data_IF_858839076093
#
_entry.id   IF_858839076093
#
_cell.length_a   1.000
_cell.length_b   1.000
_cell.length_c   1.000
_cell.angle_alpha   90.00
_cell.angle_beta   90.00
_cell.angle_gamma   90.00
#
_symmetry.space_group_name_H-M   'P 1'
#
loop_
_entity.id
_entity.type
_entity.pdbx_description
1 polymer ?
#
# COMPACT_ATOMS: atom_id res chain seq x y z
N UNK A 1 4.64 0.41 -39.65
CA UNK A 1 5.30 1.53 -39.04
C UNK A 1 3.84 2.05 -37.76
N UNK A 2 4.17 2.05 -36.85
CA UNK A 2 2.85 2.30 -35.74
C UNK A 2 2.65 3.97 -35.72
N UNK A 3 1.65 4.06 -35.92
CA UNK A 3 1.44 6.18 -35.50
C UNK A 3 1.60 6.14 -33.97
N UNK A 4 1.94 7.27 -34.22
CA UNK A 4 2.71 7.99 -33.09
C UNK A 4 1.49 8.15 -31.96
N UNK A 5 0.27 8.83 -32.86
CA UNK A 5 -1.10 8.63 -32.22
C UNK A 5 -1.88 7.89 -31.62
N UNK A 6 -1.81 6.58 -32.10
CA UNK A 6 -1.89 5.53 -31.78
C UNK A 6 -1.39 4.80 -30.41
N UNK A 7 0.04 5.17 -30.76
CA UNK A 7 0.83 4.69 -29.27
C UNK A 7 0.08 5.59 -27.96
N UNK A 8 0.18 6.82 -28.43
CA UNK A 8 -0.02 7.91 -27.03
C UNK A 8 -1.43 7.48 -26.72
N UNK A 9 -2.67 6.50 -27.44
CA UNK A 9 -3.97 6.43 -27.02
C UNK A 9 -3.33 5.44 -26.33
N UNK A 10 -3.24 4.32 -26.71
CA UNK A 10 -2.21 2.75 -26.46
C UNK A 10 -1.92 2.98 -24.95
N UNK A 11 -0.83 3.58 -24.89
CA UNK A 11 -0.87 4.03 -23.16
C UNK A 11 -1.40 4.70 -22.29
N UNK A 12 -2.10 6.19 -23.12
CA UNK A 12 -3.54 6.15 -22.04
C UNK A 12 -4.16 5.29 -21.78
N UNK A 13 -5.03 3.92 -22.31
CA UNK A 13 -5.55 3.42 -22.04
C UNK A 13 -4.73 2.11 -21.11
N UNK A 14 -3.73 2.14 -21.31
CA UNK A 14 -2.63 1.19 -20.52
C UNK A 14 -2.96 0.53 -19.12
N UNK A 15 -3.57 -0.13 -18.67
CA UNK A 15 -4.15 -0.45 -17.24
C UNK A 15 -2.85 -1.23 -17.25
N UNK A 16 -2.07 -1.04 -16.26
CA UNK A 16 -0.85 -2.30 -15.51
C UNK A 16 -1.20 -2.63 -14.46
N UNK A 17 -1.26 -3.87 -14.39
CA UNK A 17 -1.96 -4.70 -12.94
C UNK A 17 -1.01 -4.42 -11.89
N UNK A 18 -1.56 -3.79 -11.14
CA UNK A 18 -0.82 -3.40 -9.40
C UNK A 18 0.15 -2.50 -10.14
N UNK A 19 -0.46 -1.66 -10.79
CA UNK A 19 0.38 0.04 -11.08
C UNK A 19 -0.72 1.09 -10.82
N UNK A 20 -0.74 2.21 -10.07
CA UNK A 20 -1.64 3.04 -9.42
C UNK A 20 -3.31 2.41 -9.97
N UNK A 21 -3.20 1.06 -9.44
CA UNK A 21 -5.02 0.38 -10.00
C UNK A 21 -5.76 0.64 -9.19
N UNK A 22 -6.39 1.26 -9.52
CA UNK A 22 -7.92 2.20 -9.18
C UNK A 22 -8.99 0.52 -8.49
N UNK A 23 -9.38 0.53 -7.00
CA UNK A 23 -9.98 -0.41 -6.78
C UNK A 23 -11.25 0.25 -6.31
N UNK A 24 -12.31 -0.26 -6.68
CA UNK A 24 -13.88 0.37 -6.24
C UNK A 24 -14.29 -0.38 -4.94
N UNK A 25 -14.25 0.64 -4.04
CA UNK A 25 -14.40 -0.18 -2.71
C UNK A 25 -15.08 0.89 -2.10
N UNK A 26 -15.56 2.28 -2.45
CA UNK A 26 -16.42 3.22 -1.91
C UNK A 26 -16.61 4.23 -2.74
N UNK A 27 -17.55 5.31 -3.19
CA UNK A 27 -17.59 6.53 -3.43
C UNK A 27 -17.18 7.90 -2.92
N UNK A 28 -16.58 7.29 -1.04
CA UNK A 28 -16.09 8.41 -0.78
C UNK A 28 -14.96 8.51 -0.30
N UNK A 29 -13.97 7.70 -0.61
CA UNK A 29 -12.18 7.94 -0.93
C UNK A 29 -12.26 6.47 -2.37
N UNK A 30 -10.93 6.94 -2.12
CA UNK A 30 -9.94 6.35 -3.30
C UNK A 30 -8.93 5.31 -2.74
N UNK A 31 -8.93 3.63 -3.02
CA UNK A 31 -8.44 2.95 -2.69
C UNK A 31 -7.32 2.48 -4.00
N UNK A 32 -6.09 2.52 -4.03
CA UNK A 32 -5.18 2.11 -4.75
C UNK A 32 -4.36 1.31 -4.44
N UNK A 33 -3.86 0.20 -5.39
CA UNK A 33 -2.39 -0.69 -5.75
C UNK A 33 -1.66 -0.44 -6.64
N UNK A 34 -0.17 -0.24 -5.89
CA UNK A 34 1.12 -0.21 -6.53
C UNK A 34 2.07 -0.96 -6.18
N UNK A 35 3.14 -0.93 -6.83
CA UNK A 35 4.41 -1.61 -7.10
C UNK A 35 5.11 -1.47 -6.39
N UNK A 36 5.14 -0.43 -5.62
CA UNK A 36 6.16 0.82 -4.85
C UNK A 36 6.78 -0.06 -3.71
N UNK A 37 7.90 -0.64 -3.60
CA UNK A 37 8.85 -1.34 -2.99
C UNK A 37 9.87 -1.40 -2.11
N UNK A 38 10.39 -0.01 -2.86
CA UNK A 38 11.38 0.77 -2.04
C UNK A 38 11.10 2.29 -2.04
N UNK A 39 12.22 3.27 -1.01
CA UNK A 39 12.09 4.16 -0.93
C UNK A 39 11.73 5.30 -2.12
N UNK A 40 12.54 5.03 -2.95
CA UNK A 40 12.51 6.42 -4.13
C UNK A 40 10.98 6.21 -4.95
N UNK A 41 10.79 4.76 -5.10
CA UNK A 41 9.25 4.65 -6.01
C UNK A 41 8.31 4.95 -4.68
N UNK A 42 8.52 4.74 -3.17
CA UNK A 42 7.56 5.49 -2.31
C UNK A 42 7.68 6.62 -2.45
N UNK A 43 8.73 7.08 -2.54
CA UNK A 43 8.42 9.09 -2.60
C UNK A 43 7.73 9.31 -3.90
N UNK A 44 8.08 8.38 -5.37
CA UNK A 44 7.50 9.35 -6.22
C UNK A 44 6.09 9.19 -6.12
N UNK A 45 5.68 8.06 -5.74
CA UNK A 45 3.88 7.92 -5.53
C UNK A 45 3.26 9.22 -4.80
N UNK A 46 3.66 8.64 -3.67
CA UNK A 46 3.42 9.82 -2.38
C UNK A 46 3.23 11.24 -3.15
N UNK A 47 4.27 11.35 -3.78
CA UNK A 47 4.39 12.89 -3.86
C UNK A 47 3.21 13.37 -5.34
N UNK A 48 3.49 12.03 -6.34
CA UNK A 48 2.64 12.04 -7.08
C UNK A 48 1.01 12.37 -6.54
N UNK A 49 0.62 11.26 -5.63
CA UNK A 49 -0.35 11.07 -5.10
C UNK A 49 -1.33 12.62 -4.28
N UNK A 50 -0.36 13.16 -3.84
CA UNK A 50 -0.52 14.61 -2.91
C UNK A 50 -0.67 15.72 -3.88
N UNK A 51 -0.58 15.76 -5.35
CA UNK A 51 -1.04 16.55 -6.00
C UNK A 51 -2.55 16.58 -6.57
N UNK A 52 -3.18 15.40 -6.15
CA UNK A 52 -4.54 15.82 -6.26
C UNK A 52 -5.57 16.03 -5.45
N UNK A 53 -4.48 16.69 -4.31
CA UNK A 53 -5.14 17.32 -3.17
C UNK A 53 -6.11 16.40 -2.04
N UNK A 54 -5.46 15.46 -1.62
CA UNK A 54 -6.60 14.56 -0.93
C UNK A 54 -6.84 14.95 0.60
N UNK A 55 -7.94 14.83 1.28
CA UNK A 55 -8.21 14.76 2.61
C UNK A 55 -6.94 14.51 3.68
N UNK A 56 -7.05 12.75 3.17
CA UNK A 56 -5.65 12.45 3.52
C UNK A 56 -4.66 11.19 3.13
N UNK A 57 -3.92 11.39 3.23
CA UNK A 57 -3.18 10.42 2.05
C UNK A 57 -2.58 9.14 3.11
N UNK A 58 -3.01 8.18 2.66
CA UNK A 58 -2.74 6.93 3.40
C UNK A 58 -1.71 5.86 2.85
N UNK A 59 -1.38 5.49 3.56
CA UNK A 59 0.22 4.76 3.11
C UNK A 59 0.19 3.60 3.79
N UNK A 60 -0.38 2.25 3.31
CA UNK A 60 -0.50 0.81 3.73
C UNK A 60 0.84 0.07 2.84
N UNK A 61 1.91 -0.12 3.37
CA UNK A 61 2.80 -1.14 3.25
C UNK A 61 3.32 -2.21 4.70
N UNK A 62 4.52 -2.80 3.93
CA UNK A 62 5.42 -3.88 4.94
C UNK A 62 7.02 -3.76 3.79
N UNK A 63 7.72 -4.78 4.71
CA UNK A 63 9.18 -4.98 3.89
C UNK A 63 9.18 -6.53 3.44
N UNK A 64 9.81 -6.86 2.60
CA UNK A 64 10.44 -8.11 2.43
C UNK A 64 11.27 -8.44 3.52
N UNK A 65 11.33 -9.52 3.63
CA UNK A 65 12.42 -10.56 4.22
C UNK A 65 13.57 -10.46 3.52
N UNK A 66 14.82 -10.43 4.48
CA UNK A 66 15.95 -11.32 3.10
C UNK A 66 16.31 -10.05 2.46
N UNK A 67 15.75 -9.24 2.85
CA UNK A 67 16.21 -7.79 1.71
C UNK A 67 17.14 -6.85 2.90
N UNK A 68 17.68 -5.28 1.93
CA UNK A 68 18.67 -4.50 3.02
C UNK A 68 17.49 -4.12 3.95
N UNK A 69 18.12 -4.14 5.44
CA UNK A 69 17.55 -3.45 6.54
C UNK A 69 17.33 -1.61 6.03
N UNK A 70 18.02 -1.04 5.40
CA UNK A 70 18.01 0.01 5.41
C UNK A 70 16.95 0.31 4.20
N UNK A 71 16.00 -0.37 3.40
CA UNK A 71 15.33 -0.13 2.45
C UNK A 71 14.27 0.46 3.74
N UNK A 72 14.12 -0.54 4.97
CA UNK A 72 12.99 -0.75 5.83
C UNK A 72 13.28 0.97 6.50
N UNK A 73 14.26 0.95 7.15
CA UNK A 73 14.24 2.50 7.61
C UNK A 73 14.01 3.58 6.82
N UNK A 74 14.37 3.63 5.44
CA UNK A 74 14.30 4.76 3.95
C UNK A 74 12.60 4.59 3.90
N UNK A 75 12.20 3.66 3.58
CA UNK A 75 10.62 3.45 3.10
C UNK A 75 9.87 4.00 4.35
N UNK A 76 10.20 3.33 5.97
CA UNK A 76 9.73 4.57 6.87
C UNK A 76 9.30 5.96 7.37
N UNK A 77 10.77 6.41 6.86
CA UNK A 77 10.80 7.55 7.14
C UNK A 77 10.27 8.52 5.43
N UNK A 78 10.44 7.34 4.61
CA UNK A 78 9.57 8.64 3.39
C UNK A 78 8.23 8.44 3.62
N UNK A 79 7.53 7.50 4.45
CA UNK A 79 6.01 7.61 4.25
C UNK A 79 5.69 8.39 5.64
N UNK A 80 6.38 8.63 6.50
CA UNK A 80 6.12 9.34 7.00
C UNK A 80 6.42 10.94 7.39
N UNK A 81 7.16 11.40 6.57
CA UNK A 81 7.03 12.69 5.83
C UNK A 81 5.82 12.85 5.07
N UNK A 82 5.63 12.17 4.24
CA UNK A 82 4.90 12.18 3.20
C UNK A 82 3.41 11.52 2.94
N UNK A 83 2.96 11.01 3.87
CA UNK A 83 2.13 10.59 4.32
C UNK A 83 0.76 10.56 5.81
N UNK A 84 -0.43 11.63 6.06
CA UNK A 84 -0.91 11.63 6.94
C UNK A 84 -1.36 10.60 7.65
N UNK A 85 -1.52 9.04 7.08
CA UNK A 85 -1.27 7.89 8.27
C UNK A 85 -0.36 6.97 7.19
N UNK A 86 -0.15 6.56 8.37
CA UNK A 86 1.11 5.16 7.82
C UNK A 86 0.47 3.91 8.07
N UNK A 87 -0.01 2.79 7.66
CA UNK A 87 -0.05 1.14 8.16
C UNK A 87 0.96 0.52 7.88
N UNK A 88 1.40 -0.15 8.80
CA UNK A 88 3.03 -0.62 8.97
C UNK A 88 2.32 -2.64 8.74
N UNK A 89 2.34 -3.40 7.86
CA UNK A 89 1.96 -4.22 8.05
C UNK A 89 2.89 -5.48 7.18
N UNK A 90 2.68 -6.87 7.73
CA UNK A 90 3.71 -7.96 6.62
C UNK A 90 3.78 -7.78 5.26
N UNK A 91 4.95 -7.97 4.36
CA UNK A 91 4.65 -8.36 3.12
C UNK A 91 5.25 -9.82 3.19
N UNK A 92 6.58 -10.32 2.56
CA UNK A 92 6.90 -11.25 2.42
C UNK A 92 8.16 -11.22 3.28
N UNK A 93 7.74 -11.85 4.55
CA UNK A 93 8.72 -11.67 5.93
C UNK A 93 9.68 -12.82 5.41
N UNK A 94 9.80 -14.23 4.48
CA UNK A 94 10.88 -14.90 3.73
C UNK A 94 10.97 -15.76 5.31
N UNK A 95 12.47 -15.66 5.99
CA UNK A 95 12.90 -16.29 6.76
C UNK A 95 12.82 -14.96 8.20
N UNK A 96 12.40 -14.19 8.02
CA UNK A 96 12.49 -13.48 9.13
C UNK A 96 11.48 -13.20 9.80
N UNK A 97 11.46 -12.80 10.83
CA UNK A 97 10.01 -12.75 11.78
C UNK A 97 9.56 -11.04 11.40
N UNK A 98 8.02 -11.33 11.34
CA UNK A 98 7.39 -10.25 10.62
C UNK A 98 7.24 -8.81 11.68
N UNK A 99 7.60 -9.25 12.97
CA UNK A 99 7.48 -7.97 13.74
C UNK A 99 8.55 -7.66 13.79
N UNK A 100 9.91 -8.01 13.39
CA UNK A 100 11.22 -7.50 12.94
C UNK A 100 11.26 -6.53 12.20
N UNK A 101 10.54 -6.68 10.69
CA UNK A 101 10.54 -6.14 9.88
C UNK A 101 9.93 -5.08 10.01
N UNK A 102 8.75 -4.75 10.49
CA UNK A 102 8.09 -3.88 11.02
C UNK A 102 8.27 -3.04 12.00
N UNK A 103 9.67 -3.32 12.93
CA UNK A 103 10.15 -2.59 14.20
C UNK A 103 11.52 -1.98 13.38
N UNK A 104 11.47 -3.02 12.49
CA UNK A 104 12.69 -1.84 11.37
C UNK A 104 12.06 -0.70 10.50
N UNK A 105 10.90 -0.75 10.17
CA UNK A 105 10.13 0.38 9.36
C UNK A 105 9.84 1.64 10.21
N UNK A 106 8.87 1.19 11.50
CA UNK A 106 9.07 2.15 12.62
C UNK A 106 10.29 2.95 13.29
N UNK A 107 11.58 2.14 12.85
CA UNK A 107 13.17 3.51 13.02
C UNK A 107 12.98 4.30 12.40
N UNK A 108 12.85 4.08 10.94
CA UNK A 108 12.59 4.94 10.05
C UNK A 108 11.28 5.81 10.20
N UNK A 109 10.23 6.04 10.34
CA UNK A 109 8.91 6.59 11.17
C UNK A 109 9.10 7.36 12.13
N UNK A 110 10.43 6.77 13.32
CA UNK A 110 10.58 7.71 14.15
C UNK A 110 11.66 9.09 13.94
N UNK A 111 12.21 9.41 12.83
CA UNK A 111 13.40 10.08 12.25
C UNK A 111 12.02 11.46 11.87
N UNK A 112 10.60 11.44 11.80
CA UNK A 112 9.38 11.88 11.61
C UNK A 112 8.35 11.98 12.62
N UNK A 113 7.53 13.26 12.69
CA UNK A 113 6.59 13.32 13.45
C UNK A 113 5.28 12.70 12.51
N UNK A 114 5.13 11.54 11.25
CA UNK A 114 4.16 11.42 11.10
C UNK A 114 3.44 10.13 11.91
N UNK A 115 2.34 10.03 11.52
CA UNK A 115 1.65 9.01 12.12
C UNK A 115 1.51 7.76 11.43
N UNK A 116 1.28 6.77 12.71
CA UNK A 116 1.12 5.23 12.29
C UNK A 116 -0.02 4.30 12.96
N UNK A 117 -0.37 3.07 12.16
CA UNK A 117 -0.43 2.00 13.25
C UNK A 117 0.08 0.95 12.74
N UNK A 118 0.09 -0.28 13.62
CA UNK A 118 0.48 -1.45 13.34
C UNK A 118 -0.40 -2.14 13.29
N UNK A 119 -0.35 -2.85 12.49
CA UNK A 119 -1.01 -4.34 12.20
C UNK A 119 -0.51 -5.39 11.25
N UNK A 120 0.10 -5.98 11.80
CA UNK A 120 0.75 -7.44 11.31
C UNK A 120 0.02 -8.09 10.47
N UNK A 121 -1.00 -8.69 10.24
CA UNK A 121 -1.98 -9.07 9.51
C UNK A 121 -2.56 -8.66 7.98
N UNK A 122 -1.70 -8.70 6.87
CA UNK A 122 -2.30 -8.02 5.43
C UNK A 122 -3.46 -7.42 5.50
N UNK A 123 -4.63 -8.64 5.58
CA UNK A 123 -5.83 -8.53 5.58
C UNK A 123 -6.39 -7.26 6.45
N UNK A 124 -5.97 -7.86 7.64
CA UNK A 124 -6.38 -7.34 8.81
C UNK A 124 -6.04 -5.51 8.29
N UNK A 125 -4.51 -5.20 7.84
CA UNK A 125 -4.26 -3.88 7.73
C UNK A 125 -5.34 -3.62 6.83
N UNK A 126 -5.96 -4.33 5.84
CA UNK A 126 -6.54 -4.07 4.53
C UNK A 126 -8.57 -3.08 5.03
N UNK A 127 -8.59 -4.05 5.92
CA UNK A 127 -9.26 -3.88 6.75
C UNK A 127 -9.68 -2.72 7.66
N UNK A 128 -8.78 -2.42 8.29
CA UNK A 128 -8.96 -1.13 8.65
C UNK A 128 -8.70 0.09 8.08
N UNK A 129 -7.96 -0.13 6.95
CA UNK A 129 -7.77 1.05 6.13
C UNK A 129 -9.16 1.39 5.51
N UNK A 130 -9.77 0.07 4.87
CA UNK A 130 -11.49 0.15 4.24
C UNK A 130 -12.23 0.82 5.38
N UNK A 131 -12.53 0.24 7.09
CA UNK A 131 -13.23 0.70 7.41
C UNK A 131 -13.03 2.11 8.03
N UNK A 132 -11.70 2.93 7.94
CA UNK A 132 -11.40 3.82 8.78
C UNK A 132 -10.98 5.06 7.29
N UNK A 133 -11.55 4.63 6.38
CA UNK A 133 -11.43 5.84 5.27
C UNK A 133 -12.52 6.66 5.25
N UNK A 134 -11.97 8.18 5.43
CA UNK A 134 -12.76 9.06 5.39
C UNK A 134 -13.02 9.61 4.05
N UNK A 135 -14.35 10.75 3.61
CA UNK A 135 -14.38 11.48 2.16
C UNK A 135 -13.45 12.34 2.01
N UNK A 136 -12.69 11.65 0.00
CA UNK A 136 -11.47 12.67 -0.12
C UNK A 136 -10.60 12.09 0.08
N UNK A 137 -10.05 10.90 0.74
CA UNK A 137 -9.04 10.38 1.37
C UNK A 137 -8.36 9.57 -0.01
N UNK A 138 -6.84 9.67 -0.19
CA UNK A 138 -6.36 8.23 -0.76
C UNK A 138 -5.67 7.66 -0.42
N UNK A 139 -5.99 6.36 -0.32
CA UNK A 139 -5.04 5.18 0.23
C UNK A 139 -4.92 4.39 -0.81
N UNK A 140 -3.73 3.75 -0.29
CA UNK A 140 -2.50 3.26 -1.21
C UNK A 140 -1.70 2.03 -0.20
N UNK A 141 -2.04 0.86 -1.03
CA UNK A 141 -1.59 -0.36 -0.71
C UNK A 141 -0.66 -0.11 -1.50
N UNK A 142 0.61 -0.35 -0.80
CA UNK A 142 1.97 -0.16 -1.50
C UNK A 142 2.87 -1.55 -1.40
N UNK A 143 3.71 -1.74 -2.71
CA UNK A 143 4.80 -3.31 -2.31
C UNK A 143 4.26 -4.00 -2.86
N UNK A 144 3.14 -4.60 -2.92
CA UNK A 144 2.64 -6.10 -3.41
C UNK A 144 2.29 -5.76 -4.93
N UNK A 145 1.62 -5.11 -5.23
CA UNK A 145 0.91 -4.52 -6.97
C UNK A 145 0.19 -5.89 -7.34
N UNK A 146 1.15 -6.73 -8.11
CA UNK A 146 0.43 -7.53 -8.94
C UNK A 146 1.22 -8.94 -8.25
N UNK A 147 1.36 -8.87 -7.36
CA UNK A 147 1.54 -10.31 -6.77
C UNK A 147 0.74 -10.78 -6.01
N UNK A 148 0.54 -12.14 -6.52
CA UNK A 148 -0.29 -12.29 -6.14
C UNK A 148 -0.38 -13.97 -4.57
N UNK A 149 0.79 -13.33 -3.97
CA UNK A 149 1.61 -14.54 -3.09
C UNK A 149 1.89 -13.68 -2.13
N UNK A 150 2.23 -14.43 -0.58
CA UNK A 150 2.88 -13.98 0.49
C UNK A 150 4.07 -15.29 0.48
N UNK A 151 5.24 -15.17 0.78
CA UNK A 151 6.31 -15.92 0.96
C UNK A 151 6.48 -15.98 2.57
N UNK A 152 6.57 -17.05 3.09
CA UNK A 152 6.73 -17.54 4.49
C UNK A 152 7.45 -18.30 5.00
N UNK A 153 8.52 -18.51 4.92
CA UNK A 153 9.77 -19.69 5.43
C UNK A 153 10.07 -20.59 3.67
N UNK A 154 9.86 -19.67 2.71
CA UNK A 154 10.26 -20.72 1.35
C UNK A 154 8.99 -21.01 0.55
N UNK A 155 7.91 -20.88 1.42
CA UNK A 155 6.14 -21.39 0.82
C UNK A 155 5.90 -20.12 0.46
N UNK A 156 5.01 -19.90 -0.72
CA UNK A 156 4.14 -19.09 -1.09
C UNK A 156 2.81 -19.52 -0.50
N UNK A 157 2.39 -18.84 0.02
CA UNK A 157 0.88 -18.84 0.16
C UNK A 157 0.03 -18.18 -0.42
N UNK A 158 -1.02 -18.03 -1.34
CA UNK A 158 -2.34 -17.42 -1.96
C UNK A 158 -2.76 -16.13 -1.32
N UNK A 159 -2.17 -15.07 -1.56
CA UNK A 159 -2.59 -13.82 -1.52
C UNK A 159 -2.36 -12.83 -2.50
N UNK A 160 -3.59 -12.19 -3.15
CA UNK A 160 -4.05 -11.43 -3.92
C UNK A 160 -4.66 -10.30 -3.30
N UNK A 161 -4.24 -8.99 -3.41
CA UNK A 161 -5.08 -7.91 -2.56
C UNK A 161 -6.31 -7.25 -2.77
N UNK A 162 -6.80 -7.82 -4.12
CA UNK A 162 -7.77 -7.83 -4.83
C UNK A 162 -8.67 -8.55 -4.34
N UNK A 163 -8.20 -9.70 -4.18
CA UNK A 163 -9.24 -11.31 -3.62
C UNK A 163 -9.32 -10.50 -2.03
N UNK A 164 -8.61 -10.11 -1.37
CA UNK A 164 -8.54 -9.76 0.15
C UNK A 164 -10.01 -8.87 0.27
N UNK A 165 -9.57 -7.97 -0.92
CA UNK A 165 -10.43 -6.46 -1.19
C UNK A 165 -11.79 -7.14 -1.30
N UNK A 166 -12.03 -7.88 -1.79
CA UNK A 166 -13.54 -8.63 -2.18
C UNK A 166 -13.93 -9.56 -1.17
N UNK A 167 -12.72 -10.30 -0.27
CA UNK A 167 -13.41 -11.43 0.89
C UNK A 167 -13.87 -10.14 1.73
N UNK A 168 -13.11 -9.03 2.03
CA UNK A 168 -13.06 -7.63 3.16
C UNK A 168 -14.82 -7.47 3.19
N UNK A 169 -14.91 -6.75 1.56
CA UNK A 169 -16.74 -6.40 1.92
C UNK A 169 -17.82 -7.54 1.49
N UNK A 170 -17.52 -8.79 0.95
CA UNK A 170 -18.24 -10.03 1.17
C UNK A 170 -18.46 -10.39 3.06
N UNK A 171 -17.53 -10.05 3.41
CA UNK A 171 -17.88 -10.46 4.80
C UNK A 171 -18.66 -9.50 5.49
N UNK A 172 -19.15 -8.25 5.33
CA UNK A 172 -19.96 -7.46 5.62
C UNK A 172 -19.04 -6.07 6.06
N UNK A 173 -17.88 -5.72 6.27
CA UNK A 173 -16.76 -5.11 6.27
C UNK A 173 -16.91 -3.48 5.61
N UNK A 174 -17.97 -2.76 6.24
CA UNK A 174 -18.88 -1.25 5.14
C UNK A 174 -17.73 -0.51 5.62
N UNK A 175 -17.11 0.20 3.98
CA UNK A 175 -16.31 1.33 4.16
C UNK A 175 -16.73 2.29 4.78
N UNK A 176 -15.37 2.90 5.46
CA UNK A 176 -15.71 4.61 5.99
C UNK A 176 -16.77 4.25 7.98
N UNK A 177 -17.02 2.63 8.03
CA UNK A 177 -17.53 2.11 9.51
C UNK A 177 -17.21 3.01 10.17
N UNK A 178 -15.66 2.85 10.72
CA UNK A 178 -15.34 3.55 11.72
C UNK A 178 -14.42 5.19 11.73
N UNK A 179 -14.75 5.81 10.34
CA UNK A 179 -14.58 6.94 10.70
C UNK A 179 -15.84 7.93 11.58
N UNK A 180 -14.99 8.84 12.34
CA UNK A 180 -15.02 9.48 13.43
C UNK A 180 -15.34 10.66 13.04
#
# INVERSE_FOLDING_TARGET
KVDEENIKKALLQAKVKGRIEMIKVSDQFTLLIDYAHNAMALESLLTTLREYEPHRLISLFGCGGNRSRQRRFEMGEVSGKLADLTIITSDNPRFEEPQDIIDDIKTGMAKTDGNYVEICDRKEAITYAIEHGEPGDIIVLAGKGHEDYQEIRGVKHPMDERDLIRDILAEGHIPGSAAK
#
